data_IF_182931542651
#
_entry.id   IF_182931542651
#
_cell.length_a   1.000
_cell.length_b   1.000
_cell.length_c   1.000
_cell.angle_alpha   90.00
_cell.angle_beta   90.00
_cell.angle_gamma   90.00
#
_symmetry.space_group_name_H-M   'P 1'
#
loop_
_entity.id
_entity.type
_entity.pdbx_description
1 polymer ?
#
# COMPACT_ATOMS: atom_id res chain seq x y z
N UNK A 1 3.91 -7.16 3.84
CA UNK A 1 4.10 -6.85 2.40
C UNK A 1 5.23 -5.85 1.78
N UNK A 2 5.74 -6.80 1.04
CA UNK A 2 6.92 -5.80 0.58
C UNK A 2 7.57 -5.53 -1.12
N UNK A 3 7.62 -4.40 -1.08
CA UNK A 3 8.50 -3.59 -2.61
C UNK A 3 9.55 -4.72 -3.03
N UNK A 4 9.60 -4.59 -3.55
CA UNK A 4 10.80 -4.96 -4.37
C UNK A 4 12.07 -3.78 -4.80
N UNK A 5 13.21 -3.55 -5.29
CA UNK A 5 13.75 -2.73 -5.50
C UNK A 5 13.38 -2.04 -6.93
N UNK A 6 13.15 -3.26 -7.92
CA UNK A 6 12.63 -2.52 -8.97
C UNK A 6 11.29 -2.23 -8.64
N UNK A 7 10.02 -2.40 -8.24
CA UNK A 7 9.45 -1.65 -8.17
C UNK A 7 9.40 -0.53 -7.49
N UNK A 8 9.97 -0.20 -6.49
CA UNK A 8 10.80 1.36 -6.14
C UNK A 8 11.13 2.17 -6.63
N UNK A 9 12.02 1.49 -7.70
CA UNK A 9 12.73 2.48 -8.81
C UNK A 9 11.90 3.10 -10.07
N UNK A 10 10.84 1.79 -10.78
CA UNK A 10 10.19 2.25 -11.44
C UNK A 10 8.84 3.24 -11.04
N UNK A 11 8.54 2.72 -10.28
CA UNK A 11 7.51 3.80 -9.53
C UNK A 11 7.76 5.27 -8.70
N UNK A 12 8.83 5.01 -8.23
CA UNK A 12 9.81 5.79 -7.78
C UNK A 12 10.01 7.15 -9.00
N UNK A 13 10.61 6.72 -9.83
CA UNK A 13 10.37 7.40 -11.00
C UNK A 13 9.05 8.05 -11.61
N UNK A 14 8.20 7.11 -11.54
CA UNK A 14 6.66 7.27 -11.78
C UNK A 14 6.20 8.94 -11.32
N UNK A 15 6.65 8.74 -9.95
CA UNK A 15 6.12 9.70 -8.85
C UNK A 15 6.98 10.75 -8.40
N UNK A 16 7.72 11.23 -9.70
CA UNK A 16 9.00 11.82 -9.42
C UNK A 16 9.55 12.37 -7.52
N UNK A 17 9.92 10.95 -7.57
CA UNK A 17 10.05 10.90 -6.11
C UNK A 17 12.12 11.12 -6.23
N UNK A 18 12.47 11.80 -5.19
CA UNK A 18 14.18 11.65 -5.05
C UNK A 18 14.66 10.96 -5.19
N UNK A 19 16.43 10.65 -5.29
CA UNK A 19 16.83 9.54 -5.05
C UNK A 19 16.98 9.10 -3.32
N UNK A 20 17.12 10.18 -2.71
CA UNK A 20 17.26 10.27 -1.04
C UNK A 20 15.64 9.68 -0.76
N UNK A 21 14.75 10.05 -1.44
CA UNK A 21 13.39 9.50 -0.74
C UNK A 21 13.46 8.24 -0.76
N UNK A 22 13.99 7.62 -2.11
CA UNK A 22 14.27 5.95 -2.79
C UNK A 22 15.08 5.21 -1.70
N UNK A 23 15.85 5.87 -1.43
CA UNK A 23 17.13 5.05 -0.51
C UNK A 23 16.01 5.00 0.82
N UNK A 24 15.43 6.16 1.45
CA UNK A 24 14.51 5.20 2.80
C UNK A 24 13.60 4.36 2.37
N UNK A 25 12.83 4.39 1.58
CA UNK A 25 11.75 4.12 1.29
C UNK A 25 12.24 2.03 0.90
N UNK A 26 13.08 2.19 0.49
CA UNK A 26 14.22 1.15 0.51
C UNK A 26 14.74 0.36 1.77
N UNK A 27 14.80 0.89 2.47
CA UNK A 27 15.07 0.45 4.09
C UNK A 27 13.96 0.67 4.89
N UNK A 28 12.49 0.10 3.90
CA UNK A 28 11.51 -0.45 5.17
C UNK A 28 11.35 1.16 6.26
N UNK A 29 11.50 2.20 5.42
CA UNK A 29 11.32 3.92 6.70
C UNK A 29 10.25 4.53 5.97
N UNK A 30 9.48 5.19 6.48
CA UNK A 30 8.57 5.84 5.93
C UNK A 30 9.39 7.57 5.92
N UNK A 31 9.21 7.95 4.65
CA UNK A 31 10.27 9.05 4.20
C UNK A 31 9.66 10.48 5.33
N UNK A 32 10.04 11.65 5.89
CA UNK A 32 9.89 12.01 6.74
C UNK A 32 9.39 13.33 5.83
N UNK A 33 10.15 13.42 4.50
CA UNK A 33 10.02 14.95 3.33
C UNK A 33 7.84 14.14 3.29
N UNK A 34 7.38 15.70 2.29
CA UNK A 34 6.27 15.47 1.83
C UNK A 34 6.11 14.91 0.42
N UNK A 35 7.29 14.81 -0.11
CA UNK A 35 6.89 14.34 -1.70
C UNK A 35 7.48 12.86 -1.01
N UNK A 36 8.52 11.97 0.00
CA UNK A 36 8.53 10.77 0.13
C UNK A 36 7.26 10.09 0.82
N UNK A 37 6.67 10.62 1.52
CA UNK A 37 5.42 10.14 2.19
C UNK A 37 4.01 10.24 1.03
N UNK A 38 4.09 11.01 0.16
CA UNK A 38 3.27 10.56 -0.93
C UNK A 38 3.99 9.69 -1.62
N UNK A 39 4.58 9.44 -2.01
CA UNK A 39 5.49 8.63 -2.91
C UNK A 39 4.94 7.04 -2.92
N UNK A 40 4.64 6.43 -1.43
CA UNK A 40 3.49 5.68 -1.38
C UNK A 40 2.73 5.68 -1.90
N UNK A 41 1.30 6.71 -1.34
CA UNK A 41 0.39 6.70 -2.28
C UNK A 41 -0.02 6.83 -3.66
N UNK A 42 1.26 7.61 -4.20
CA UNK A 42 1.42 7.28 -5.72
C UNK A 42 1.93 5.86 -6.04
N UNK A 43 2.58 5.03 -5.40
CA UNK A 43 2.85 4.08 -5.83
C UNK A 43 1.76 3.13 -6.14
N UNK A 44 1.15 3.16 -4.93
CA UNK A 44 0.09 1.48 -4.93
C UNK A 44 -1.35 2.48 -5.40
N UNK A 45 -1.58 3.44 -6.00
CA UNK A 45 -2.30 3.97 -6.74
C UNK A 45 -2.55 3.74 -8.17
N UNK A 46 -1.31 3.55 -8.77
CA UNK A 46 -1.03 3.08 -9.71
C UNK A 46 -0.57 2.11 -9.85
N UNK A 47 -0.86 1.06 -8.91
CA UNK A 47 -1.01 -0.46 -8.89
C UNK A 47 -2.40 -0.71 -8.95
N UNK A 48 -3.36 0.13 -8.52
CA UNK A 48 -4.62 -0.42 -8.54
C UNK A 48 -4.90 -0.53 -7.17
N UNK A 49 -4.14 -1.00 -6.09
CA UNK A 49 -4.43 -0.71 -4.75
C UNK A 49 -5.45 0.21 -4.05
N UNK A 50 -5.09 1.85 -4.45
CA UNK A 50 -6.03 2.87 -3.80
C UNK A 50 -6.50 3.22 -4.90
N UNK A 51 -8.06 4.01 -5.24
CA UNK A 51 -8.63 4.84 -6.06
C UNK A 51 -7.95 5.79 -6.48
N UNK A 52 -8.22 6.98 -7.38
CA UNK A 52 -7.46 7.91 -7.67
C UNK A 52 -7.88 8.99 -6.26
N UNK A 53 -9.11 8.97 -5.84
CA UNK A 53 -9.36 9.92 -4.43
C UNK A 53 -8.66 9.83 -3.32
N UNK A 54 -7.87 8.19 -3.07
CA UNK A 54 -6.71 8.06 -2.25
C UNK A 54 -7.50 6.99 -1.18
N UNK A 55 -8.52 6.57 -1.87
CA UNK A 55 -9.68 5.67 -1.22
C UNK A 55 -9.53 4.33 -1.26
N UNK A 56 -9.73 3.41 -0.54
CA UNK A 56 -9.65 1.84 -0.53
C UNK A 56 -10.02 1.38 -1.95
N UNK A 57 -9.39 0.62 -2.49
CA UNK A 57 -10.19 -0.45 -3.72
C UNK A 57 -10.21 -1.73 -3.66
N UNK A 58 -11.28 -2.26 -2.99
CA UNK A 58 -11.43 -3.27 -2.56
C UNK A 58 -11.25 -4.59 -3.59
N UNK A 59 -11.20 -4.41 -5.22
CA UNK A 59 -11.26 -5.17 -6.12
C UNK A 59 -10.11 -5.28 -6.73
N UNK A 60 -9.47 -3.79 -6.62
CA UNK A 60 -8.00 -3.52 -7.03
C UNK A 60 -6.94 -4.18 -6.28
N UNK A 61 -7.29 -3.91 -5.21
CA UNK A 61 -6.46 -4.13 -3.97
C UNK A 61 -6.09 -5.70 -4.29
N UNK A 62 -7.20 -6.60 -4.18
CA UNK A 62 -7.40 -7.86 -4.65
C UNK A 62 -6.41 -8.40 -6.13
N UNK A 63 -7.05 -7.78 -6.98
CA UNK A 63 -6.40 -7.70 -8.00
C UNK A 63 -4.79 -7.77 -7.69
N UNK A 64 -4.14 -6.77 -7.37
CA UNK A 64 -2.51 -6.28 -6.91
C UNK A 64 -2.25 -6.96 -6.18
N UNK A 65 -3.04 -8.05 -5.02
CA UNK A 65 -2.10 -8.71 -4.04
C UNK A 65 -2.29 -9.71 -5.13
N UNK A 66 -2.95 -10.25 -5.54
CA UNK A 66 -2.94 -11.57 -6.36
C UNK A 66 -1.60 -11.80 -7.26
N UNK A 67 -1.50 -10.67 -7.94
CA UNK A 67 -0.42 -10.24 -8.84
C UNK A 67 1.10 -10.15 -8.39
N UNK A 68 1.05 -9.24 -7.30
CA UNK A 68 2.51 -8.92 -7.02
C UNK A 68 3.20 -9.39 -6.03
N UNK A 69 1.96 -10.09 -4.92
CA UNK A 69 2.19 -10.82 -3.65
C UNK A 69 1.53 -12.11 -3.69
N UNK A 70 1.85 -12.96 -4.90
CA UNK A 70 1.10 -14.06 -4.79
C UNK A 70 1.76 -15.47 -4.63
N UNK A 71 2.98 -15.00 -3.67
CA UNK A 71 3.12 -15.52 -2.30
C UNK A 71 2.29 -15.56 -1.54
N UNK A 72 1.37 -15.00 -1.41
CA UNK A 72 0.25 -15.14 -0.19
C UNK A 72 -0.70 -16.21 -0.81
N UNK A 73 -1.67 -16.79 -0.11
CA UNK A 73 -2.36 -17.69 -0.86
C UNK A 73 -3.67 -16.80 -0.68
N UNK A 74 -4.68 -17.55 -1.91
CA UNK A 74 -5.34 -16.45 -2.02
C UNK A 74 -6.99 -16.43 -1.19
N UNK A 75 -6.68 -17.61 -0.29
CA UNK A 75 -7.74 -17.52 0.98
C UNK A 75 -7.19 -16.35 2.12
N UNK A 76 -5.99 -16.22 1.94
CA UNK A 76 -5.19 -15.47 2.93
C UNK A 76 -5.27 -14.06 2.26
N UNK A 77 -5.12 -13.67 1.24
CA UNK A 77 -5.23 -12.73 0.25
C UNK A 77 -7.13 -12.32 0.10
N UNK A 78 -8.10 -12.88 -0.10
CA UNK A 78 -9.39 -12.75 0.26
C UNK A 78 -9.71 -12.07 1.98
N UNK A 79 -9.16 -12.71 2.61
CA UNK A 79 -9.19 -12.84 4.06
C UNK A 79 -8.47 -11.51 4.40
N UNK A 80 -7.73 -10.92 4.54
CA UNK A 80 -6.80 -9.93 4.77
C UNK A 80 -7.79 -8.49 3.88
N UNK A 81 -7.80 -8.45 2.86
CA UNK A 81 -8.54 -7.64 1.83
C UNK A 81 -9.66 -7.33 2.70
N UNK A 82 -10.45 -8.00 2.98
CA UNK A 82 -11.88 -7.83 3.87
C UNK A 82 -11.51 -7.46 5.08
N UNK A 83 -10.75 -7.72 6.04
CA UNK A 83 -10.84 -6.66 7.30
C UNK A 83 -10.11 -5.33 6.87
N UNK A 84 -9.03 -5.02 6.43
CA UNK A 84 -8.69 -4.42 5.87
C UNK A 84 -9.58 -3.14 4.84
N UNK A 85 -10.12 -3.59 4.10
CA UNK A 85 -11.50 -2.83 3.62
C UNK A 85 -12.72 -2.53 4.83
N UNK A 86 -12.79 -3.50 5.57
CA UNK A 86 -13.80 -2.91 6.43
C UNK A 86 -13.49 -1.86 7.68
N UNK A 87 -11.83 -2.15 7.64
CA UNK A 87 -11.29 -0.44 8.69
C UNK A 87 -11.08 0.49 7.82
N UNK A 88 -11.67 0.24 6.31
CA UNK A 88 -11.27 1.55 5.69
C UNK A 88 -12.63 2.28 5.58
N UNK A 89 -13.73 1.33 5.24
CA UNK A 89 -15.05 2.08 5.69
C UNK A 89 -15.13 3.04 6.47
N UNK A 90 -14.18 3.03 7.76
CA UNK A 90 -14.72 3.86 8.44
C UNK A 90 -13.88 4.99 9.08
N UNK A 91 -12.83 5.59 7.96
CA UNK A 91 -12.05 6.30 7.57
C UNK A 91 -12.78 7.23 7.13
N UNK A 92 -12.68 8.43 7.51
CA UNK A 92 -12.92 10.01 6.76
C UNK A 92 -12.67 10.43 5.68
N UNK A 93 -13.12 11.07 4.41
CA UNK A 93 -12.73 11.77 3.39
C UNK A 93 -11.69 12.80 3.72
N UNK A 94 -11.93 13.42 4.51
CA UNK A 94 -10.43 13.94 5.05
C UNK A 94 -9.14 13.62 5.59
N UNK A 95 -9.34 12.32 6.27
CA UNK A 95 -8.03 11.19 6.44
C UNK A 95 -7.33 10.42 4.89
N UNK A 96 -8.43 10.32 4.01
CA UNK A 96 -8.05 9.07 3.02
C UNK A 96 -7.49 10.88 2.03
N UNK A 97 -7.66 12.12 2.05
CA UNK A 97 -6.85 12.66 1.01
C UNK A 97 -5.64 12.69 1.69
N UNK A 98 -5.06 12.32 2.18
CA UNK A 98 -4.01 12.53 2.95
C UNK A 98 -2.81 11.38 2.72
N UNK A 99 -1.67 11.96 2.04
CA UNK A 99 -0.62 11.10 1.86
C UNK A 99 -0.13 9.79 3.39
N UNK A 100 -0.33 10.01 4.14
CA UNK A 100 0.00 9.37 5.38
C UNK A 100 -1.32 7.95 5.61
N UNK A 101 -2.20 8.13 4.60
CA UNK A 101 -3.23 7.00 4.93
C UNK A 101 -2.98 5.72 3.74
N UNK A 102 -2.05 5.96 3.15
CA UNK A 102 -1.32 4.62 1.98
C UNK A 102 -0.59 3.95 2.99
N UNK A 103 -0.02 4.22 4.11
CA UNK A 103 0.91 3.95 5.49
C UNK A 103 -0.36 3.15 5.76
N UNK A 104 -1.20 3.82 6.51
CA UNK A 104 -2.25 3.32 7.51
C UNK A 104 -2.60 1.75 7.06
N UNK A 105 -3.13 1.97 5.65
CA UNK A 105 -4.00 0.97 4.44
C UNK A 105 -2.69 -0.20 4.41
N UNK A 106 -1.48 -0.24 4.62
CA UNK A 106 -0.26 -1.09 4.82
C UNK A 106 -0.22 -1.30 5.64
N UNK A 107 -0.18 -0.80 6.49
CA UNK A 107 0.08 -1.48 8.38
C UNK A 107 -0.99 -2.40 8.85
N UNK A 108 -2.20 -2.00 8.34
CA UNK A 108 -3.01 -3.18 8.45
C UNK A 108 -3.09 -4.51 8.09
N UNK A 109 -2.45 -4.21 6.26
CA UNK A 109 -2.09 -5.38 5.63
C UNK A 109 -1.30 -6.06 6.39
N UNK A 110 -0.17 -5.42 6.85
CA UNK A 110 1.18 -5.92 7.68
C UNK A 110 0.39 -7.17 8.56
N UNK A 111 -0.30 -5.73 9.53
CA UNK A 111 -0.94 -6.50 10.68
C UNK A 111 -1.53 -7.66 10.95
N UNK A 112 -2.76 -7.60 9.75
CA UNK A 112 -3.29 -8.75 9.19
C UNK A 112 -2.81 -10.17 8.81
N UNK A 113 -1.64 -9.31 7.97
CA UNK A 113 -0.77 -10.81 7.68
C UNK A 113 -0.04 -11.84 8.38
N UNK A 114 0.39 -10.41 10.08
CA UNK A 114 1.10 -11.80 11.20
C UNK A 114 0.12 -12.07 11.64
N UNK A 115 -1.32 -11.69 11.98
CA UNK A 115 -2.12 -12.51 12.77
C UNK A 115 -2.98 -13.70 12.31
N UNK A 116 -2.95 -13.66 10.61
CA UNK A 116 -3.57 -14.31 9.88
C UNK A 116 -2.58 -15.69 10.02
N UNK A 117 -3.52 -16.92 10.40
CA UNK A 117 -2.90 -18.04 10.93
C UNK A 117 -3.14 -19.37 9.90
N UNK A 118 -4.12 -18.44 8.96
CA UNK A 118 -4.54 -19.76 7.63
C UNK A 118 -3.41 -20.41 7.45
N UNK A 119 -3.43 -21.98 7.29
CA UNK A 119 -3.06 -22.79 7.29
C UNK A 119 -3.09 -23.49 5.40
#
# INVERSE_FOLDING_TARGET
MRFTTEQIDYYGKACNASEDDLVVVKSYKVPSTETGKCLMKCMITKLGLLNDDGSYNKTGMEAGLKKYWSEWSTEKIETINNKCYEEALLVSKEVVATCNYSYTVMACLNKQLDLDKST
#
